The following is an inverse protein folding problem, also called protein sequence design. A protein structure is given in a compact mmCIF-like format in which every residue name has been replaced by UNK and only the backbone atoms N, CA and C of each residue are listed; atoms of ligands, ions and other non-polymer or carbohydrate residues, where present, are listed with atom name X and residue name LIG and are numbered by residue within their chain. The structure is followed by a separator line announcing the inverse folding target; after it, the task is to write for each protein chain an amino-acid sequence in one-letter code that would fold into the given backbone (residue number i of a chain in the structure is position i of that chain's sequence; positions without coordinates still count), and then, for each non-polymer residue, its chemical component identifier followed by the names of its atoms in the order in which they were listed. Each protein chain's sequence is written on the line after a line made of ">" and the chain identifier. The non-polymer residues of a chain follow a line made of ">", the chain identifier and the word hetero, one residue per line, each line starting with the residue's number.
data_IF_839660566239
#
_entry.id   IF_839660566239
#
_cell.length_a   1.000
_cell.length_b   1.000
_cell.length_c   1.000
_cell.angle_alpha   90.00
_cell.angle_beta   90.00
_cell.angle_gamma   90.00
#
_symmetry.space_group_name_H-M   'P 1'
#
loop_
_entity.id
_entity.type
_entity.pdbx_description
1 polymer ?
#
# COMPACT_ATOMS: atom_id res chain seq x y z
N UNK A 1 19.80 -20.42 1.66
CA UNK A 1 19.77 -19.31 0.84
C UNK A 1 20.37 -19.44 -0.37
N UNK A 2 21.34 -19.11 -0.91
CA UNK A 2 22.40 -19.19 -1.81
C UNK A 2 21.49 -20.11 -3.21
N UNK A 3 21.75 -21.48 -2.44
CA UNK A 3 21.48 -22.93 -3.75
C UNK A 3 19.73 -22.78 -3.88
N UNK A 4 19.07 -22.34 -2.77
CA UNK A 4 17.68 -21.70 -2.90
C UNK A 4 16.91 -20.96 -4.29
N UNK A 5 18.12 -19.94 -4.23
CA UNK A 5 18.41 -19.05 -5.62
C UNK A 5 18.15 -19.14 -6.64
N UNK A 6 19.80 -20.02 -6.87
CA UNK A 6 20.13 -20.98 -7.88
C UNK A 6 19.00 -21.96 -8.37
N UNK A 7 18.55 -22.60 -7.65
CA UNK A 7 17.42 -23.63 -7.70
C UNK A 7 15.72 -22.80 -8.06
N UNK A 8 15.52 -21.59 -7.88
CA UNK A 8 14.45 -20.65 -8.69
C UNK A 8 14.97 -20.32 -9.66
N UNK A 9 15.93 -19.98 -9.97
CA UNK A 9 16.58 -19.20 -11.29
C UNK A 9 16.43 -20.53 -12.46
N UNK A 10 17.22 -21.24 -12.24
CA UNK A 10 17.48 -22.80 -12.42
C UNK A 10 16.08 -22.92 -13.53
N UNK A 11 14.57 -23.25 -12.82
CA UNK A 11 13.78 -23.54 -12.92
C UNK A 11 12.73 -22.46 -13.95
N UNK A 12 12.44 -21.68 -13.06
CA UNK A 12 12.24 -20.42 -13.94
C UNK A 12 12.81 -20.09 -15.45
N UNK A 13 14.00 -20.36 -15.62
CA UNK A 13 14.94 -20.29 -16.88
C UNK A 13 14.81 -21.25 -17.74
N UNK A 14 14.28 -22.18 -16.91
CA UNK A 14 14.82 -23.74 -17.68
C UNK A 14 16.47 -23.54 -17.81
N UNK A 15 17.17 -23.66 -17.34
CA UNK A 15 18.59 -23.17 -17.29
C UNK A 15 19.57 -24.23 -16.10
N UNK A 16 20.92 -25.14 -17.18
CA UNK A 16 20.99 -25.67 -16.08
C UNK A 16 21.94 -24.86 -14.64
N UNK A 17 21.64 -25.69 -13.49
CA UNK A 17 21.95 -24.88 -12.19
C UNK A 17 23.66 -24.82 -12.46
N UNK A 18 24.48 -25.19 -12.98
CA UNK A 18 25.67 -25.43 -13.09
C UNK A 18 25.80 -24.15 -14.05
N UNK A 19 25.62 -23.41 -14.84
CA UNK A 19 25.35 -22.04 -15.84
C UNK A 19 24.46 -21.13 -14.76
N UNK A 20 23.63 -21.30 -13.97
CA UNK A 20 23.39 -20.03 -12.94
C UNK A 20 24.08 -19.67 -11.90
N UNK A 21 24.94 -21.00 -11.37
CA UNK A 21 25.98 -20.92 -10.74
C UNK A 21 27.44 -19.62 -10.55
N UNK A 22 27.42 -19.95 -11.92
CA UNK A 22 28.38 -19.52 -12.82
C UNK A 22 28.19 -18.03 -13.23
N UNK A 23 26.54 -17.91 -13.36
CA UNK A 23 26.20 -16.33 -13.49
C UNK A 23 26.25 -15.60 -12.66
N UNK A 24 25.79 -16.45 -11.15
CA UNK A 24 24.75 -15.80 -9.79
C UNK A 24 26.15 -15.74 -8.76
N UNK A 25 27.20 -15.25 -9.21
CA UNK A 25 28.51 -14.33 -8.41
C UNK A 25 28.56 -12.96 -7.74
N UNK A 26 27.11 -12.45 -7.55
CA UNK A 26 27.15 -11.28 -7.25
C UNK A 26 27.51 -10.48 -8.16
N UNK A 27 27.62 -10.18 -9.81
CA UNK A 27 27.91 -8.87 -10.32
C UNK A 27 26.65 -8.76 -10.88
N UNK A 28 26.44 -7.42 -11.12
CA UNK A 28 25.05 -7.00 -11.55
C UNK A 28 25.35 -6.90 -13.27
N UNK A 29 24.02 -6.80 -13.78
CA UNK A 29 24.29 -7.21 -15.35
C UNK A 29 23.36 -5.73 -16.02
N UNK A 30 23.75 -5.29 -17.12
CA UNK A 30 23.18 -4.61 -17.63
C UNK A 30 21.86 -5.28 -18.07
N UNK A 31 20.89 -4.73 -19.02
CA UNK A 31 19.21 -5.55 -19.08
C UNK A 31 19.88 -5.58 -20.68
N UNK A 32 21.09 -5.11 -21.51
CA UNK A 32 21.13 -6.04 -23.05
C UNK A 32 22.03 -7.33 -22.29
N UNK A 33 23.32 -7.18 -21.18
CA UNK A 33 23.69 -8.43 -20.94
C UNK A 33 22.83 -9.63 -20.29
N UNK A 34 22.05 -9.10 -19.19
CA UNK A 34 20.75 -9.64 -18.94
C UNK A 34 19.76 -10.64 -19.93
N UNK A 35 19.73 -9.86 -21.31
CA UNK A 35 18.85 -10.13 -22.45
C UNK A 35 19.73 -11.63 -23.28
N UNK A 36 21.23 -11.29 -23.19
CA UNK A 36 22.16 -12.16 -23.95
C UNK A 36 22.34 -13.68 -23.08
N UNK A 37 22.87 -13.72 -21.97
CA UNK A 37 22.45 -14.63 -20.52
C UNK A 37 21.49 -14.87 -20.64
N UNK A 38 20.38 -15.15 -20.98
CA UNK A 38 19.07 -15.83 -20.85
C UNK A 38 18.19 -15.05 -19.52
N UNK A 39 18.76 -14.28 -18.81
CA UNK A 39 18.02 -13.73 -17.63
C UNK A 39 16.84 -12.91 -17.69
N UNK A 40 16.90 -12.30 -18.85
CA UNK A 40 15.51 -11.47 -19.22
C UNK A 40 14.87 -11.93 -20.51
N UNK A 41 13.76 -12.16 -20.66
CA UNK A 41 13.25 -12.80 -21.98
C UNK A 41 13.20 -11.00 -23.07
N UNK A 42 12.86 -10.23 -22.69
CA UNK A 42 13.24 -8.66 -23.66
C UNK A 42 13.39 -7.54 -22.64
N UNK A 43 13.69 -6.61 -24.09
CA UNK A 43 14.34 -5.46 -23.30
C UNK A 43 13.19 -4.12 -23.84
N UNK A 44 12.59 -3.91 -22.51
CA UNK A 44 11.25 -2.96 -22.95
C UNK A 44 11.06 -1.82 -21.94
N UNK A 45 10.26 -0.81 -22.36
CA UNK A 45 9.52 0.13 -21.03
C UNK A 45 8.65 -1.11 -20.53
N UNK A 46 7.38 -0.24 -19.61
CA UNK A 46 6.47 -0.47 -18.79
C UNK A 46 5.15 -0.92 -20.10
N UNK A 47 5.16 -0.29 -21.04
CA UNK A 47 3.83 -0.59 -22.11
C UNK A 47 4.50 -1.70 -22.81
N UNK A 48 5.57 -1.67 -23.27
CA UNK A 48 6.00 -3.12 -23.79
C UNK A 48 5.59 -4.69 -23.14
N UNK A 49 5.61 -4.11 -21.82
CA UNK A 49 5.35 -5.68 -20.15
C UNK A 49 3.83 -5.78 -20.92
N UNK A 50 2.66 -4.38 -20.83
CA UNK A 50 1.55 -4.73 -20.66
C UNK A 50 0.92 -5.40 -22.19
N UNK A 51 1.72 -4.74 -23.65
CA UNK A 51 1.19 -5.12 -24.87
C UNK A 51 1.21 -6.75 -24.52
N UNK A 52 2.74 -6.92 -24.31
CA UNK A 52 3.27 -8.63 -23.77
C UNK A 52 2.00 -9.43 -23.49
N UNK A 53 1.73 -8.82 -21.86
CA UNK A 53 0.34 -9.31 -21.11
C UNK A 53 -0.99 -9.89 -21.98
N UNK A 54 -1.09 -8.62 -22.66
CA UNK A 54 -2.63 -8.03 -23.42
C UNK A 54 -2.35 -9.37 -24.58
N UNK A 55 -1.55 -9.86 -24.90
CA UNK A 55 -1.13 -10.34 -26.48
C UNK A 55 -1.61 -12.39 -25.65
N UNK A 56 -0.91 -12.44 -24.33
CA UNK A 56 -0.78 -13.65 -23.54
C UNK A 56 -2.26 -14.02 -23.05
N UNK A 57 -3.11 -13.20 -23.16
CA UNK A 57 -3.99 -13.09 -22.23
C UNK A 57 -5.58 -12.84 -23.47
N UNK A 58 -5.33 -13.01 -24.80
CA UNK A 58 -6.13 -12.85 -25.55
C UNK A 58 -7.02 -11.28 -25.62
N UNK A 59 -6.57 -10.52 -24.84
CA UNK A 59 -7.14 -9.34 -24.82
C UNK A 59 -7.05 -8.34 -25.94
N UNK A 60 -7.96 -7.35 -26.30
CA UNK A 60 -7.28 -6.55 -27.48
C UNK A 60 -7.61 -5.61 -26.56
N UNK A 61 -6.57 -4.82 -26.58
CA UNK A 61 -6.19 -3.65 -25.58
C UNK A 61 -5.00 -3.84 -24.18
N UNK A 62 -4.81 -2.79 -24.09
CA UNK A 62 -3.78 -2.64 -22.52
C UNK A 62 -4.51 -3.36 -21.20
N UNK A 63 -4.11 -4.37 -20.75
CA UNK A 63 -4.74 -5.07 -19.71
C UNK A 63 -5.21 -3.95 -18.14
N UNK A 64 -6.53 -4.17 -17.58
CA UNK A 64 -6.99 -2.98 -16.79
C UNK A 64 -5.49 -3.30 -15.33
N UNK A 65 -5.37 -2.53 -14.88
CA UNK A 65 -4.04 -2.80 -14.25
C UNK A 65 -4.71 -1.84 -12.68
N UNK A 66 -4.73 -2.90 -11.62
CA UNK A 66 -5.65 -2.59 -10.49
C UNK A 66 -3.78 -1.83 -9.43
N UNK A 67 -4.07 -0.79 -9.20
CA UNK A 67 -3.32 -0.33 -8.40
C UNK A 67 -3.66 -0.31 -6.68
N UNK A 68 -3.03 -1.29 -6.21
CA UNK A 68 -3.46 -1.82 -4.58
C UNK A 68 -2.65 -0.44 -3.62
N UNK A 69 -2.42 0.66 -4.44
CA UNK A 69 -1.93 1.68 -2.86
C UNK A 69 -2.75 1.82 -2.14
N UNK A 70 -1.89 1.88 -0.65
CA UNK A 70 -3.16 1.29 0.82
C UNK A 70 -3.58 3.43 0.47
N UNK A 71 -4.78 3.61 0.02
CA UNK A 71 -5.61 4.86 0.09
C UNK A 71 -5.43 4.82 2.32
N UNK A 72 -4.89 6.15 2.11
CA UNK A 72 -4.70 6.23 3.86
C UNK A 72 -6.38 6.65 4.35
N UNK A 73 -6.79 5.67 5.52
CA UNK A 73 -8.09 5.92 5.47
C UNK A 73 -8.59 6.91 6.74
N UNK A 74 -7.04 7.25 7.31
CA UNK A 74 -6.89 8.60 8.55
C UNK A 74 -7.61 9.75 7.49
N UNK A 75 -7.30 10.05 6.06
CA UNK A 75 -7.86 11.38 5.63
C UNK A 75 -9.48 11.40 5.65
N UNK A 76 -10.04 10.26 5.26
CA UNK A 76 -11.52 10.05 5.61
C UNK A 76 -12.63 10.28 6.62
N UNK A 77 -11.71 9.79 8.19
CA UNK A 77 -11.45 10.00 8.97
C UNK A 77 -12.02 11.30 10.09
N UNK A 78 -11.27 12.23 9.62
CA UNK A 78 -10.41 13.42 10.38
C UNK A 78 -11.62 14.70 9.99
N UNK A 79 -12.53 14.17 9.19
CA UNK A 79 -13.19 15.47 8.69
C UNK A 79 -14.81 15.75 9.21
N UNK A 80 -15.72 14.46 9.44
CA UNK A 80 -16.62 14.24 10.15
C UNK A 80 -17.38 13.81 10.96
N UNK A 81 -16.50 13.05 12.31
CA UNK A 81 -16.49 12.35 12.89
C UNK A 81 -16.47 13.29 14.20
N UNK A 82 -15.15 14.09 14.62
CA UNK A 82 -14.25 14.31 15.71
C UNK A 82 -15.09 15.74 16.45
N UNK A 83 -15.84 16.04 14.96
CA UNK A 83 -16.40 17.40 15.70
C UNK A 83 -17.90 17.13 16.25
N UNK A 84 -17.85 15.93 15.65
CA UNK A 84 -20.01 15.36 16.33
C UNK A 84 -19.47 15.31 17.61
N UNK A 85 -18.34 14.12 18.12
CA UNK A 85 -17.94 14.24 19.38
C UNK A 85 -17.62 15.06 20.31
N UNK A 86 -16.70 16.27 20.11
CA UNK A 86 -16.44 17.17 20.31
C UNK A 86 -17.70 17.79 20.91
N UNK A 87 -18.59 18.19 19.84
CA UNK A 87 -19.57 19.24 19.89
C UNK A 87 -20.73 18.59 21.28
N UNK A 88 -21.44 17.69 21.20
CA UNK A 88 -22.08 16.69 21.49
C UNK A 88 -21.54 16.83 23.64
N UNK A 89 -20.69 16.47 23.61
CA UNK A 89 -19.93 16.83 25.29
C UNK A 89 -19.64 18.12 26.13
N UNK A 90 -19.08 19.25 24.95
CA UNK A 90 -19.00 20.53 25.66
C UNK A 90 -20.73 20.74 25.58
N UNK A 91 -21.55 20.86 24.91
CA UNK A 91 -22.85 21.23 24.99
C UNK A 91 -23.85 20.85 25.86
N UNK A 92 -23.25 19.70 26.75
CA UNK A 92 -24.27 18.94 27.78
C UNK A 92 -23.46 20.09 28.86
N UNK A 93 -22.09 19.92 29.43
CA UNK A 93 -21.42 21.02 30.33
C UNK A 93 -21.57 22.28 30.47
N UNK A 94 -21.90 23.09 29.00
CA UNK A 94 -22.41 24.40 29.68
C UNK A 94 -23.87 24.71 29.87
N UNK A 95 -24.56 23.69 29.85
CA UNK A 95 -25.76 23.70 29.77
C UNK A 95 -26.13 23.66 31.37
N UNK A 96 -25.59 22.59 32.14
CA UNK A 96 -25.50 22.47 33.78
C UNK A 96 -24.99 23.32 34.38
N UNK A 97 -24.12 24.41 34.02
CA UNK A 97 -23.52 25.38 35.30
C UNK A 97 -24.33 26.73 35.19
N UNK A 98 -25.40 26.67 34.37
CA UNK A 98 -26.23 28.44 34.50
C UNK A 98 -27.28 28.19 35.50
N UNK A 99 -27.97 27.15 36.29
CA UNK A 99 -28.82 27.38 37.35
C UNK A 99 -28.34 27.13 39.18
N UNK A 100 -27.48 27.18 39.25
CA UNK A 100 -26.70 27.60 40.49
C UNK A 100 -26.45 29.08 41.25
N UNK A 101 -27.53 29.84 40.80
CA UNK A 101 -26.75 31.08 41.51
C UNK A 101 -28.45 32.20 41.72
N UNK A 102 -29.27 31.80 42.32
CA UNK A 102 -30.48 32.13 42.86
C UNK A 102 -30.64 31.84 44.48
N UNK A 103 -30.04 32.18 44.96
CA UNK A 103 -30.87 32.78 46.83
C UNK A 103 -31.24 31.42 47.48
N UNK A 104 -30.22 31.01 48.39
CA UNK A 104 -30.82 31.08 49.70
C UNK A 104 -29.84 32.26 50.67
N UNK A 105 -30.91 32.78 51.23
CA UNK A 105 -30.61 34.17 51.98
C UNK A 105 -31.41 33.45 53.46
N UNK A 106 -30.95 33.27 54.75
CA UNK A 106 -31.40 33.32 55.77
C UNK A 106 -32.51 34.27 56.51
N UNK A 107 -33.69 33.73 56.91
CA UNK A 107 -34.22 34.55 58.38
C UNK A 107 -34.86 33.52 58.87
N UNK A 108 -35.52 33.45 60.22
CA UNK A 108 -36.00 32.88 61.01
C UNK A 108 -37.04 33.54 61.66
N UNK A 109 -38.41 32.96 61.72
CA UNK A 109 -39.24 33.62 63.20
C UNK A 109 -39.86 32.49 63.47
N UNK A 110 -39.87 32.66 65.04
CA UNK A 110 -40.01 32.49 66.36
C UNK A 110 -39.33 32.59 67.18
#
# INVERSE_FOLDING_TARGET
>A
MYEQFVGVVSEGRKMPVDKVKRLADGRVYTGKQAKELGLVDEIGNYYDALDATGALIGSEGTPEVKDFRRQKPWQNIWGAKISEFIFGRITENLTNQSRTFEMQTPHAEG
#
